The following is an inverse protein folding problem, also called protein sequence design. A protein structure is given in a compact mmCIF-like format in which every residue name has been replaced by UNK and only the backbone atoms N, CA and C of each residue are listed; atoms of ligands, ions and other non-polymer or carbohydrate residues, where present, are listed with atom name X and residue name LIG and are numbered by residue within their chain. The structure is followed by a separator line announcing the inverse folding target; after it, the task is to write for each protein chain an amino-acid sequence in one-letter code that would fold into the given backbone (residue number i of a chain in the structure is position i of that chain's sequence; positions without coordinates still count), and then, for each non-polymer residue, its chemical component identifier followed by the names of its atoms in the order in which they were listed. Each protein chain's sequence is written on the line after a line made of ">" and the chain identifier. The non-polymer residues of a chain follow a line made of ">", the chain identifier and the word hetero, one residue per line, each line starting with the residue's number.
data_IF_104605031604
#
_entry.id   IF_104605031604
#
_cell.length_a   1.000
_cell.length_b   1.000
_cell.length_c   1.000
_cell.angle_alpha   90.00
_cell.angle_beta   90.00
_cell.angle_gamma   90.00
#
_symmetry.space_group_name_H-M   'P 1'
#
loop_
_entity.id
_entity.type
_entity.pdbx_description
1 polymer ?
#
# COMPACT_ATOMS: atom_id res chain seq x y z
N UNK A 1 8.82 5.37 12.76
CA UNK A 1 9.53 4.81 11.82
C UNK A 1 10.89 4.70 12.70
N UNK A 2 11.41 3.52 12.51
CA UNK A 2 12.31 2.52 12.97
C UNK A 2 13.96 3.25 13.00
N UNK A 3 14.48 4.09 14.07
CA UNK A 3 16.16 4.78 13.51
C UNK A 3 16.77 4.02 14.83
N UNK A 4 18.06 4.50 14.00
CA UNK A 4 19.73 4.24 14.86
C UNK A 4 19.03 4.46 16.85
N UNK A 5 18.49 5.43 16.94
CA UNK A 5 17.70 5.50 18.46
C UNK A 5 16.52 4.95 18.90
N UNK A 6 16.12 3.58 18.00
CA UNK A 6 15.27 3.00 18.63
C UNK A 6 16.02 1.59 19.26
N UNK A 7 16.88 1.01 19.27
CA UNK A 7 18.08 0.02 19.33
C UNK A 7 17.57 -0.10 20.79
N UNK A 8 17.35 -1.14 21.55
CA UNK A 8 17.12 -1.19 23.09
C UNK A 8 16.11 -0.68 23.59
N UNK A 9 15.13 0.00 22.78
CA UNK A 9 13.43 0.67 23.23
C UNK A 9 12.23 -0.49 23.44
N UNK A 10 11.94 -0.12 24.42
CA UNK A 10 10.57 -1.41 24.58
C UNK A 10 9.51 -0.38 23.76
N UNK A 11 9.24 -1.36 23.48
CA UNK A 11 7.89 -1.24 21.83
C UNK A 11 6.38 -2.08 22.77
N UNK A 12 5.36 -1.90 22.40
CA UNK A 12 4.17 -2.26 22.84
C UNK A 12 3.77 -3.43 21.06
N UNK A 13 3.73 -4.24 20.83
CA UNK A 13 3.52 -4.94 19.98
C UNK A 13 1.88 -5.90 20.04
N UNK A 14 1.21 -5.47 18.79
CA UNK A 14 -0.64 -6.35 18.87
C UNK A 14 -0.21 -7.47 19.02
N UNK A 15 -0.58 -8.54 19.39
CA UNK A 15 -0.51 -9.74 19.20
C UNK A 15 -2.01 -10.41 18.70
N UNK A 16 -2.98 -9.22 19.10
CA UNK A 16 -4.45 -9.44 18.68
C UNK A 16 -4.99 -8.19 18.74
N UNK A 17 -6.25 -7.99 18.32
CA UNK A 17 -7.22 -7.45 17.72
C UNK A 17 -7.15 -5.77 19.26
N UNK A 18 -7.37 -6.70 20.17
CA UNK A 18 -7.13 -6.38 21.55
C UNK A 18 -6.58 -6.46 22.97
N UNK A 19 -4.93 -6.99 22.34
CA UNK A 19 -3.96 -7.76 23.30
C UNK A 19 -2.44 -7.10 22.79
N UNK A 20 -1.80 -6.18 23.50
CA UNK A 20 -0.99 -5.67 23.53
C UNK A 20 0.34 -6.03 24.33
N UNK A 21 1.90 -6.58 23.93
CA UNK A 21 2.73 -7.34 24.83
C UNK A 21 3.87 -6.57 24.46
N UNK A 22 4.50 -5.99 25.66
CA UNK A 22 6.12 -5.55 25.79
C UNK A 22 7.15 -6.49 25.07
N UNK A 23 7.68 -5.74 24.16
CA UNK A 23 9.09 -6.03 23.42
C UNK A 23 10.06 -5.40 23.39
N UNK A 24 11.60 -6.14 23.37
CA UNK A 24 12.48 -5.00 23.26
C UNK A 24 13.07 -5.08 21.48
N UNK A 25 13.48 -3.93 21.18
CA UNK A 25 13.46 -4.44 19.35
C UNK A 25 15.35 -4.56 19.78
N UNK A 26 15.86 -5.31 19.24
CA UNK A 26 17.40 -6.08 19.18
C UNK A 26 17.89 -5.06 17.76
N UNK A 27 17.32 -5.43 16.77
CA UNK A 27 17.68 -5.03 15.66
C UNK A 27 16.89 -3.94 14.92
N UNK A 28 17.55 -2.94 14.33
CA UNK A 28 16.77 -1.45 13.84
C UNK A 28 17.48 -1.55 12.42
N UNK A 29 18.47 -2.25 12.20
CA UNK A 29 18.70 -2.18 10.99
C UNK A 29 18.46 -3.23 9.85
N UNK A 30 17.63 -4.04 10.26
CA UNK A 30 17.19 -5.66 9.51
C UNK A 30 15.56 -5.21 9.52
N UNK A 31 15.27 -5.58 8.67
CA UNK A 31 13.45 -5.47 8.19
C UNK A 31 13.15 -6.72 7.62
N UNK A 32 11.99 -7.53 7.71
CA UNK A 32 11.81 -8.28 6.80
C UNK A 32 10.24 -7.98 6.00
N UNK A 33 10.97 -8.06 4.95
CA UNK A 33 10.10 -7.56 3.70
C UNK A 33 8.90 -8.63 3.07
N UNK A 34 8.00 -8.65 3.01
CA UNK A 34 6.73 -9.19 2.39
C UNK A 34 6.21 -9.01 0.84
N UNK A 35 7.30 -9.96 -0.19
CA UNK A 35 7.36 -9.80 -2.02
C UNK A 35 6.13 -9.92 -1.98
N UNK A 36 5.29 -11.25 -1.38
CA UNK A 36 4.33 -12.08 -2.20
C UNK A 36 4.47 -13.48 -2.29
N UNK A 37 3.52 -14.19 -2.50
CA UNK A 37 3.52 -15.71 -2.26
C UNK A 37 3.74 -16.79 -1.21
N UNK A 38 4.03 -16.28 0.01
CA UNK A 38 4.58 -16.53 1.39
C UNK A 38 5.88 -16.30 1.27
N UNK A 39 6.59 -15.24 0.76
CA UNK A 39 7.99 -15.01 0.60
C UNK A 39 8.17 -13.99 1.50
N UNK A 40 9.51 -14.16 2.37
CA UNK A 40 9.99 -13.01 2.84
C UNK A 40 11.41 -12.85 2.75
N UNK A 41 11.84 -11.20 2.44
CA UNK A 41 13.19 -11.06 2.27
C UNK A 41 13.58 -10.43 3.45
N UNK A 42 14.82 -10.55 3.93
CA UNK A 42 15.48 -9.67 5.05
C UNK A 42 16.10 -8.57 4.19
N UNK A 43 15.91 -7.60 4.27
CA UNK A 43 16.79 -6.15 4.03
C UNK A 43 16.94 -5.14 4.93
N UNK A 44 18.02 -4.41 4.60
CA UNK A 44 18.70 -3.41 5.52
C UNK A 44 17.83 -2.04 5.05
N UNK A 45 17.17 -1.71 6.63
CA UNK A 45 16.07 -0.76 6.97
C UNK A 45 16.23 0.98 5.88
N UNK A 46 17.49 0.79 5.38
CA UNK A 46 18.26 2.29 4.70
C UNK A 46 17.37 1.93 2.89
N UNK A 47 17.47 0.08 2.60
CA UNK A 47 16.41 0.14 1.77
C UNK A 47 15.13 0.63 1.39
N UNK A 48 14.60 0.88 2.43
CA UNK A 48 13.47 1.82 2.22
C UNK A 48 12.95 2.27 0.95
N UNK A 49 13.68 1.95 0.10
CA UNK A 49 13.55 2.65 -1.74
C UNK A 49 12.47 1.27 -2.15
N UNK A 50 12.36 -0.01 -1.47
CA UNK A 50 11.04 -0.84 -1.88
C UNK A 50 9.91 0.03 -2.15
N UNK A 51 9.74 0.53 -0.67
CA UNK A 51 8.54 0.95 -0.31
C UNK A 51 7.82 2.24 -1.23
N UNK A 52 9.47 2.87 -1.73
CA UNK A 52 9.22 4.19 -2.47
C UNK A 52 8.65 3.35 -3.66
N UNK A 53 9.05 2.36 -4.61
CA UNK A 53 9.02 2.22 -5.68
C UNK A 53 8.19 1.21 -5.59
N UNK A 54 7.06 0.93 -4.81
CA UNK A 54 5.82 -0.01 -4.47
C UNK A 54 5.04 1.29 -4.70
N UNK A 55 5.20 2.32 -4.07
CA UNK A 55 4.05 3.27 -3.80
C UNK A 55 3.59 4.21 -5.58
N UNK A 56 5.25 4.12 -5.86
CA UNK A 56 5.43 4.66 -7.39
C UNK A 56 4.56 4.25 -8.44
N UNK A 57 4.76 2.53 -8.33
CA UNK A 57 3.96 1.25 -9.31
C UNK A 57 2.59 1.73 -9.02
N UNK A 58 2.18 1.80 -7.57
CA UNK A 58 0.59 1.55 -7.57
C UNK A 58 0.18 2.91 -8.33
N UNK A 59 0.57 4.45 -8.05
CA UNK A 59 0.61 5.46 -8.52
C UNK A 59 0.28 5.36 -9.94
N UNK A 60 1.40 5.19 -10.54
CA UNK A 60 1.48 4.71 -11.95
C UNK A 60 0.53 3.72 -12.90
N UNK A 61 -0.23 2.61 -11.99
CA UNK A 61 -1.27 1.91 -12.28
C UNK A 61 -2.21 3.08 -11.83
N UNK A 62 -2.70 3.90 -10.94
CA UNK A 62 -3.78 4.56 -10.84
C UNK A 62 -3.75 5.43 -12.12
N UNK A 63 -2.88 6.35 -12.10
CA UNK A 63 -2.89 7.10 -13.87
C UNK A 63 -3.38 6.29 -14.57
N UNK A 64 -2.82 5.25 -15.13
CA UNK A 64 -3.44 4.70 -16.47
C UNK A 64 -4.55 4.44 -16.42
N UNK A 65 -5.48 4.22 -15.07
CA UNK A 65 -6.54 3.53 -14.73
C UNK A 65 -7.43 4.85 -15.05
N UNK A 66 -7.01 5.80 -14.22
CA UNK A 66 -7.89 7.05 -14.55
C UNK A 66 -8.64 7.98 -15.62
N UNK A 67 -7.67 7.44 -16.89
CA UNK A 67 -8.63 8.19 -18.16
C UNK A 67 -8.93 6.83 -18.64
N UNK A 68 -9.25 5.76 -18.49
CA UNK A 68 -10.04 4.84 -19.02
C UNK A 68 -11.48 4.70 -18.21
N UNK A 69 -11.26 5.22 -17.00
CA UNK A 69 -12.25 5.41 -16.51
C UNK A 69 -13.37 6.43 -16.71
N UNK A 70 -12.57 7.18 -16.94
CA UNK A 70 -13.61 8.46 -17.46
C UNK A 70 -14.02 8.71 -19.11
N UNK A 71 -13.49 7.91 -19.65
CA UNK A 71 -13.93 7.45 -21.05
C UNK A 71 -14.95 6.20 -20.68
N UNK A 72 -14.92 5.68 -19.87
CA UNK A 72 -16.13 4.63 -19.77
C UNK A 72 -17.40 4.97 -18.94
N UNK A 73 -16.72 6.12 -18.04
CA UNK A 73 -18.18 7.14 -17.28
C UNK A 73 -18.64 8.10 -18.41
N UNK A 74 -18.28 8.71 -19.16
CA UNK A 74 -18.46 9.65 -20.63
C UNK A 74 -19.39 8.64 -21.64
N UNK A 75 -18.88 7.74 -21.59
CA UNK A 75 -19.48 6.56 -22.57
C UNK A 75 -20.82 6.36 -22.33
N UNK A 76 -21.17 5.63 -20.57
CA UNK A 76 -22.44 5.28 -19.99
C UNK A 76 -23.25 6.53 -20.47
N UNK A 77 -22.90 7.50 -19.90
CA UNK A 77 -23.61 8.75 -19.90
C UNK A 77 -24.57 9.23 -20.82
N UNK A 78 -23.65 9.06 -21.55
CA UNK A 78 -24.09 9.20 -23.48
C UNK A 78 -25.17 7.90 -23.91
N UNK A 79 -24.96 6.90 -23.79
CA UNK A 79 -25.82 5.73 -23.77
C UNK A 79 -26.97 5.81 -23.04
N UNK A 80 -26.70 6.55 -22.05
CA UNK A 80 -28.21 6.97 -20.91
C UNK A 80 -28.69 8.06 -21.60
N UNK A 81 -28.09 9.14 -22.10
CA UNK A 81 -28.66 10.29 -23.03
C UNK A 81 -29.36 9.68 -23.81
N UNK A 82 -29.00 9.08 -24.95
CA UNK A 82 -29.87 8.61 -25.90
C UNK A 82 -31.06 7.61 -25.64
N UNK A 83 -30.84 6.78 -24.52
CA UNK A 83 -32.26 5.87 -24.20
C UNK A 83 -33.03 6.70 -23.55
N UNK A 84 -32.67 7.49 -22.97
CA UNK A 84 -33.73 8.73 -22.42
C UNK A 84 -34.07 9.64 -23.77
N UNK A 85 -33.87 9.86 -24.79
CA UNK A 85 -34.30 10.18 -26.00
C UNK A 85 -35.37 9.47 -27.01
N UNK A 86 -35.06 8.08 -26.85
CA UNK A 86 -35.98 7.00 -27.24
C UNK A 86 -37.19 6.81 -26.40
N UNK A 87 -37.22 7.12 -25.40
CA UNK A 87 -38.02 6.90 -24.09
C UNK A 87 -39.03 8.02 -24.08
N UNK A 88 -38.76 9.53 -24.77
CA UNK A 88 -40.04 10.50 -25.07
C UNK A 88 -40.14 10.27 -26.53
#
# INVERSE_FOLDING_TARGET
>A
MVNKNTKGKELIISLASSTYVPGKLHDVAHVLIDVGTGYYVEKIAKDAIFFRKKTDFLNKQMEKIQPVLQQKHAMKQAVMKIMNQKIQ
#
